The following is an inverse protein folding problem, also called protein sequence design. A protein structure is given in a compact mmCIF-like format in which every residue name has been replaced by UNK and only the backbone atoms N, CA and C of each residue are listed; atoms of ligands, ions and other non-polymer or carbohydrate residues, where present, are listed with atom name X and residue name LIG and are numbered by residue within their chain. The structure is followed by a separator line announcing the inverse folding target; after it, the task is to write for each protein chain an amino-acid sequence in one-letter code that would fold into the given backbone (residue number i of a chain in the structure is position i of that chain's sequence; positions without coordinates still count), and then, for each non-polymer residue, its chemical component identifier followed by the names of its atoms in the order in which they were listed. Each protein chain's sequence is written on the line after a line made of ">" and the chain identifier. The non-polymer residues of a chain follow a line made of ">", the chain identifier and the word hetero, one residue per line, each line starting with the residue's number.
data_IF_950314429780
#
_entry.id   IF_950314429780
#
_cell.length_a   1.000
_cell.length_b   1.000
_cell.length_c   1.000
_cell.angle_alpha   90.00
_cell.angle_beta   90.00
_cell.angle_gamma   90.00
#
_symmetry.space_group_name_H-M   'P 1'
#
loop_
_entity.id
_entity.type
_entity.pdbx_description
1 polymer ?
#
# COMPACT_ATOMS: atom_id res chain seq x y z
N UNK A 1 -13.63 -14.61 24.13
CA UNK A 1 -12.59 -14.41 23.01
C UNK A 1 -10.89 -13.31 22.91
N UNK A 2 -10.27 -14.33 22.77
CA UNK A 2 -9.07 -13.52 22.67
C UNK A 2 -8.52 -12.85 21.09
N UNK A 3 -8.97 -11.64 20.68
CA UNK A 3 -8.66 -11.61 19.20
C UNK A 3 -7.57 -11.79 19.22
N UNK A 4 -6.85 -12.53 18.34
CA UNK A 4 -5.06 -12.89 18.10
C UNK A 4 -5.00 -10.96 17.30
N UNK A 5 -4.27 -10.26 18.26
CA UNK A 5 -3.70 -8.93 17.53
C UNK A 5 -3.17 -9.19 16.41
N UNK A 6 -3.49 -8.29 15.38
CA UNK A 6 -3.21 -8.55 13.79
C UNK A 6 -1.71 -7.89 14.47
N UNK A 7 -0.59 -8.06 13.17
CA UNK A 7 0.38 -7.42 13.63
C UNK A 7 0.50 -6.15 13.14
N UNK A 8 0.54 -5.04 13.29
CA UNK A 8 0.41 -3.66 13.83
C UNK A 8 1.36 -3.16 12.70
N UNK A 9 0.97 -2.01 11.60
CA UNK A 9 1.95 -1.70 10.45
C UNK A 9 1.56 0.05 11.08
N UNK A 10 2.49 1.27 10.22
CA UNK A 10 1.59 2.58 10.10
C UNK A 10 -0.03 2.57 9.96
N UNK A 11 0.14 1.65 9.01
CA UNK A 11 -1.43 1.79 8.37
C UNK A 11 -2.82 0.89 9.18
N UNK A 12 -2.13 0.14 9.84
CA UNK A 12 -3.14 -0.89 10.36
C UNK A 12 -2.89 -0.61 12.09
N UNK A 13 -3.09 0.00 12.98
CA UNK A 13 -3.15 -0.31 15.00
C UNK A 13 -3.13 -1.66 15.38
N UNK A 14 -3.94 -2.38 14.75
CA UNK A 14 -4.05 -4.16 14.68
C UNK A 14 -5.74 -3.96 15.67
N UNK A 15 -5.89 -2.98 15.84
CA UNK A 15 -7.44 -3.27 16.93
C UNK A 15 -8.59 -3.64 15.71
N UNK A 16 -8.61 -2.93 14.59
CA UNK A 16 -10.00 -3.45 14.13
C UNK A 16 -9.28 -4.53 13.12
N UNK A 17 -10.36 -5.13 12.31
CA UNK A 17 -10.40 -6.04 11.36
C UNK A 17 -9.60 -5.63 9.99
N UNK A 18 -8.50 -5.83 9.30
CA UNK A 18 -7.85 -5.71 8.40
C UNK A 18 -9.10 -4.92 6.91
N UNK A 19 -9.78 -5.86 6.79
CA UNK A 19 -11.32 -5.78 5.55
C UNK A 19 -11.51 -4.27 5.98
N UNK A 20 -11.98 -4.26 7.34
CA UNK A 20 -12.61 -3.01 7.81
C UNK A 20 -11.91 -1.96 7.34
N UNK A 21 -10.58 -1.55 7.27
CA UNK A 21 -9.69 -0.39 6.66
C UNK A 21 -10.22 -0.11 4.83
N UNK A 22 -10.05 1.17 4.23
CA UNK A 22 -9.98 1.93 3.39
C UNK A 22 -9.02 1.05 2.60
N UNK A 23 -9.37 0.67 0.95
CA UNK A 23 -8.98 -0.18 0.49
C UNK A 23 -6.89 -0.10 0.21
N UNK A 24 -6.74 1.29 0.05
CA UNK A 24 -5.38 1.60 0.19
C UNK A 24 -4.50 1.36 1.03
N UNK A 25 -5.01 1.31 2.86
CA UNK A 25 -4.61 0.83 3.71
C UNK A 25 -4.26 -0.59 4.14
N UNK A 26 -5.38 -1.29 3.61
CA UNK A 26 -5.32 -2.80 3.37
C UNK A 26 -4.03 -3.50 2.46
N UNK A 27 -3.72 -2.72 1.70
CA UNK A 27 -2.78 -2.82 0.57
C UNK A 27 -1.58 -2.34 1.33
N UNK A 28 -1.47 -1.18 1.69
CA UNK A 28 -0.44 -0.77 2.46
C UNK A 28 0.05 -1.43 3.65
N UNK A 29 -0.84 -1.93 4.29
CA UNK A 29 -0.78 -3.18 5.61
C UNK A 29 0.41 -4.59 4.79
N UNK A 30 -0.79 -5.24 4.08
CA UNK A 30 -0.11 -6.41 3.42
C UNK A 30 1.26 -5.88 2.63
N UNK A 31 1.48 -5.14 2.14
CA UNK A 31 2.96 -4.88 1.62
C UNK A 31 3.94 -4.66 2.74
N UNK A 32 3.83 -3.88 3.94
CA UNK A 32 4.76 -3.68 4.74
C UNK A 32 4.76 -4.74 5.58
N UNK A 33 4.06 -5.63 5.79
CA UNK A 33 3.52 -6.89 7.04
C UNK A 33 4.63 -7.45 6.12
N UNK A 34 4.77 -8.15 4.66
CA UNK A 34 5.34 -8.94 4.01
C UNK A 34 7.22 -8.47 3.72
N UNK A 35 6.64 -7.10 3.52
CA UNK A 35 8.15 -6.34 3.03
C UNK A 35 8.02 -5.19 3.85
N UNK A 36 9.21 -5.40 5.03
CA UNK A 36 9.14 -4.07 6.01
C UNK A 36 10.33 -3.26 4.92
N UNK A 37 11.14 -3.52 3.89
CA UNK A 37 11.97 -2.65 3.52
C UNK A 37 11.08 -1.88 2.46
N UNK A 38 9.77 -2.04 2.46
CA UNK A 38 8.97 -1.31 1.23
C UNK A 38 8.46 -0.44 2.37
N UNK A 39 8.46 0.06 3.06
CA UNK A 39 7.27 1.03 4.03
C UNK A 39 7.92 2.53 3.65
N UNK A 40 9.22 2.44 3.35
CA UNK A 40 9.12 4.13 2.69
C UNK A 40 8.43 4.35 1.38
N UNK A 41 8.49 3.62 0.56
CA UNK A 41 8.01 3.22 -1.02
C UNK A 41 6.27 3.36 -0.80
N UNK A 42 5.54 2.42 0.27
CA UNK A 42 4.51 3.17 0.35
C UNK A 42 3.45 3.97 0.81
N UNK A 43 4.86 5.09 2.36
CA UNK A 43 4.61 5.89 2.44
C UNK A 43 4.60 7.10 1.35
N UNK A 44 5.46 7.29 0.37
CA UNK A 44 5.67 7.92 -0.86
C UNK A 44 4.18 7.74 -1.38
N UNK A 45 3.42 6.80 -1.68
CA UNK A 45 2.76 6.93 -2.26
C UNK A 45 1.27 7.17 -1.58
N UNK A 46 1.07 7.11 -0.56
CA UNK A 46 0.43 7.41 1.07
C UNK A 46 0.55 8.89 1.22
N UNK A 47 1.72 9.75 1.11
CA UNK A 47 1.52 11.09 1.17
C UNK A 47 1.46 12.09 -0.16
N UNK A 48 1.20 10.94 -1.79
CA UNK A 48 1.28 11.54 -3.18
C UNK A 48 0.34 13.04 -2.73
N UNK A 49 0.22 13.96 -3.43
CA UNK A 49 -1.40 14.67 -3.86
C UNK A 49 -1.79 14.05 -4.93
N UNK A 50 -2.64 13.09 -4.55
CA UNK A 50 -3.86 11.80 -5.37
C UNK A 50 -4.91 12.03 -4.77
N UNK A 51 -6.12 12.12 -5.29
CA UNK A 51 -7.38 11.38 -4.81
C UNK A 51 -7.22 10.04 -4.73
N UNK A 52 -8.11 10.00 -3.71
CA UNK A 52 -8.49 8.62 -3.05
C UNK A 52 -8.46 7.44 -4.31
N UNK A 53 -8.77 8.00 -5.27
CA UNK A 53 -9.16 6.36 -6.16
C UNK A 53 -7.47 6.47 -7.54
N UNK A 54 -7.35 7.74 -7.16
CA UNK A 54 -5.62 7.51 -8.36
C UNK A 54 -4.32 7.17 -6.99
N UNK A 55 -4.79 7.41 -5.64
CA UNK A 55 -3.89 6.49 -4.60
C UNK A 55 -4.60 5.04 -4.43
N UNK A 56 -5.51 4.65 -4.44
CA UNK A 56 -5.88 3.09 -4.55
C UNK A 56 -4.89 2.71 -5.65
N UNK A 57 -5.13 3.04 -7.03
CA UNK A 57 -4.75 2.61 -8.45
C UNK A 57 -3.24 2.71 -8.16
N UNK A 58 -2.32 3.61 -7.65
CA UNK A 58 -0.67 3.71 -7.74
C UNK A 58 -0.27 2.35 -6.42
N UNK A 59 -1.11 2.37 -5.42
CA UNK A 59 -0.94 1.22 -4.42
C UNK A 59 -1.01 -0.06 -4.96
N UNK A 60 -2.15 -0.02 -5.83
CA UNK A 60 -2.31 -1.48 -6.32
C UNK A 60 -1.10 -1.68 -7.58
N UNK A 61 -0.57 -0.65 -8.33
CA UNK A 61 0.16 -1.03 -9.35
C UNK A 61 1.03 -0.93 -8.86
N UNK A 62 2.28 -0.83 -7.75
CA UNK A 62 2.69 -0.83 -6.92
C UNK A 62 3.06 -1.99 -6.15
N UNK A 63 1.88 -2.93 -5.72
CA UNK A 63 1.99 -4.12 -4.77
C UNK A 63 1.60 -4.71 -6.15
N UNK A 64 1.10 -4.96 -7.10
CA UNK A 64 1.50 -5.96 -8.23
C UNK A 64 2.86 -6.55 -8.95
N UNK A 65 3.16 -4.92 -9.18
CA UNK A 65 4.91 -4.98 -9.41
C UNK A 65 6.13 -5.71 -9.06
N UNK A 66 5.69 -5.92 -7.51
CA UNK A 66 6.43 -6.97 -6.54
C UNK A 66 6.73 -8.19 -7.16
N UNK A 67 5.02 -8.81 -7.82
CA UNK A 67 5.55 -9.93 -8.21
C UNK A 67 6.14 -10.52 -9.64
N UNK A 68 6.55 -9.07 -10.72
CA UNK A 68 6.91 -9.24 -11.82
C UNK A 68 8.25 -8.45 -11.75
N UNK A 69 9.40 -9.17 -12.20
CA UNK A 69 11.02 -8.57 -12.21
C UNK A 69 10.52 -7.82 -13.20
N UNK A 70 11.32 -6.97 -13.22
CA UNK A 70 11.29 -5.21 -14.06
C UNK A 70 10.52 -4.28 -14.23
N UNK A 71 9.21 -4.58 -13.47
CA UNK A 71 8.08 -4.18 -13.81
C UNK A 71 8.70 -2.42 -13.36
N UNK A 72 8.57 -1.27 -14.31
CA UNK A 72 8.42 0.16 -13.47
C UNK A 72 7.93 0.03 -12.56
N UNK A 73 6.74 0.17 -12.38
CA UNK A 73 5.93 0.25 -10.94
C UNK A 73 6.39 -0.23 -9.97
N UNK A 74 7.39 -0.62 -10.19
CA UNK A 74 7.91 -1.15 -8.72
C UNK A 74 8.83 -0.18 -7.86
N UNK A 75 8.87 1.33 -8.71
CA UNK A 75 9.36 2.60 -8.07
C UNK A 75 8.08 3.12 -7.71
N UNK A 76 7.99 3.84 -6.61
CA UNK A 76 6.78 4.28 -6.10
C UNK A 76 6.36 5.81 -6.91
N UNK A 77 7.22 6.61 -7.24
CA UNK A 77 7.08 7.32 -8.35
C UNK A 77 6.49 6.87 -9.52
N UNK A 78 7.16 6.33 -10.55
CA UNK A 78 6.02 5.89 -11.85
C UNK A 78 4.87 5.77 -11.35
N UNK A 79 4.64 4.42 -10.44
CA UNK A 79 3.35 4.18 -9.74
C UNK A 79 2.35 5.54 -9.54
N UNK A 80 2.76 6.22 -9.09
CA UNK A 80 2.04 7.84 -9.00
C UNK A 80 1.51 8.57 -10.18
N UNK A 81 2.97 8.68 -10.69
CA UNK A 81 2.58 9.10 -12.54
C UNK A 81 1.66 8.67 -13.19
N UNK A 82 1.90 7.14 -13.18
CA UNK A 82 0.45 5.99 -13.55
C UNK A 82 -0.71 6.40 -13.05
N UNK A 83 -1.03 6.54 -12.19
CA UNK A 83 -2.20 6.86 -11.68
C UNK A 83 -2.96 8.20 -11.59
N UNK A 84 -1.97 9.21 -11.49
CA UNK A 84 -2.51 10.56 -11.93
C UNK A 84 -2.60 10.78 -12.91
N UNK A 85 -2.23 9.83 -14.28
CA UNK A 85 -2.32 10.20 -15.32
C UNK A 85 -3.80 9.47 -16.27
N UNK A 86 -4.50 8.16 -14.93
CA UNK A 86 -4.92 7.46 -15.41
C UNK A 86 -6.48 8.06 -15.52
#
# INVERSE_FOLDING_TARGET
>A
MATKKQPASRWHDGTTPVEDLPETEQIAHEVVINRRDLAPSVERIMDAELSDDQRNLAMSMFRDSLTQDGDPNRDPRVAIIAAANA
#
